data_IF_238384825073
#
_entry.id   IF_238384825073
#
_cell.length_a   1.000
_cell.length_b   1.000
_cell.length_c   1.000
_cell.angle_alpha   90.00
_cell.angle_beta   90.00
_cell.angle_gamma   90.00
#
_symmetry.space_group_name_H-M   'P 1'
#
loop_
_entity.id
_entity.type
_entity.pdbx_description
1 polymer ?
#
# COMPACT_ATOMS: atom_id res chain seq x y z
N UNK A 1 21.32 -13.75 29.53
CA UNK A 1 20.93 -15.07 28.99
C UNK A 1 19.37 -15.37 28.21
N UNK A 2 18.72 -13.95 28.14
CA UNK A 2 17.62 -13.89 27.30
C UNK A 2 17.76 -14.43 25.60
N UNK A 3 18.75 -14.31 25.10
CA UNK A 3 18.91 -14.11 23.58
C UNK A 3 18.45 -15.44 22.61
N UNK A 4 19.06 -16.78 23.49
CA UNK A 4 19.17 -18.17 23.13
C UNK A 4 17.57 -18.55 22.70
N UNK A 5 16.77 -18.26 24.30
CA UNK A 5 14.81 -18.67 23.83
C UNK A 5 14.17 -17.96 23.18
N UNK A 6 14.35 -16.64 22.30
CA UNK A 6 14.17 -15.69 21.76
C UNK A 6 13.98 -16.73 20.13
N UNK A 7 15.75 -16.09 19.98
CA UNK A 7 15.97 -16.90 18.59
C UNK A 7 15.29 -19.26 18.33
N UNK A 8 15.87 -19.51 19.60
CA UNK A 8 15.24 -20.99 19.24
C UNK A 8 13.63 -21.44 19.42
N UNK A 9 12.83 -20.13 19.73
CA UNK A 9 11.43 -19.98 19.81
C UNK A 9 10.75 -19.58 18.30
N UNK A 10 11.79 -18.75 17.29
CA UNK A 10 11.24 -18.03 16.28
C UNK A 10 11.72 -19.30 15.33
N UNK A 11 12.77 -20.06 15.63
CA UNK A 11 13.62 -21.37 14.54
C UNK A 11 12.60 -22.27 14.52
N UNK A 12 11.66 -22.94 15.69
CA UNK A 12 11.25 -23.91 16.39
C UNK A 12 9.55 -23.56 15.92
N UNK A 13 9.27 -21.98 15.58
CA UNK A 13 7.55 -21.82 15.05
C UNK A 13 7.89 -21.83 13.66
N UNK A 14 9.35 -21.83 12.68
CA UNK A 14 9.49 -21.50 11.26
C UNK A 14 9.86 -23.19 10.72
N UNK A 15 9.48 -24.02 11.47
CA UNK A 15 10.19 -25.14 11.47
C UNK A 15 8.66 -26.13 11.69
N UNK A 16 7.91 -25.55 12.46
CA UNK A 16 6.44 -26.39 12.89
C UNK A 16 5.80 -25.37 11.39
N UNK A 17 5.40 -24.51 11.08
CA UNK A 17 5.12 -24.12 10.36
C UNK A 17 5.54 -24.77 8.90
N UNK A 18 6.50 -25.51 8.41
CA UNK A 18 7.32 -26.11 7.34
C UNK A 18 6.50 -27.29 7.37
N UNK A 19 6.41 -27.88 8.21
CA UNK A 19 5.92 -29.63 8.84
C UNK A 19 4.56 -28.96 8.71
N UNK A 20 4.03 -28.02 8.74
CA UNK A 20 1.75 -28.17 8.14
C UNK A 20 1.86 -27.83 7.11
N UNK A 21 3.05 -27.21 6.20
CA UNK A 21 2.63 -27.33 5.23
C UNK A 21 2.70 -28.32 3.92
N UNK A 22 2.79 -29.08 4.57
CA UNK A 22 2.80 -30.67 3.73
C UNK A 22 1.62 -30.93 3.67
N UNK A 23 0.91 -31.41 2.73
CA UNK A 23 -0.38 -31.76 2.59
C UNK A 23 -0.41 -32.96 2.88
N UNK A 24 0.16 -33.54 3.94
CA UNK A 24 0.13 -34.96 5.18
C UNK A 24 -0.16 -34.60 6.26
N UNK A 25 -1.15 -35.44 6.77
CA UNK A 25 -1.78 -35.43 8.50
C UNK A 25 -0.34 -35.57 9.15
N UNK A 26 -0.53 -34.35 10.30
CA UNK A 26 0.66 -34.83 11.27
C UNK A 26 -0.30 -34.94 12.46
N UNK A 27 0.46 -36.18 13.20
CA UNK A 27 0.38 -36.40 14.30
C UNK A 27 0.62 -35.46 15.21
N UNK A 28 -0.19 -35.36 16.68
CA UNK A 28 0.67 -34.37 17.45
C UNK A 28 1.95 -35.27 18.53
N UNK A 29 2.01 -36.72 18.27
CA UNK A 29 3.72 -36.97 18.78
C UNK A 29 4.63 -37.44 17.48
N UNK A 30 4.06 -37.30 16.15
CA UNK A 30 5.27 -37.01 15.74
C UNK A 30 5.71 -35.82 15.30
N UNK A 31 4.86 -34.96 15.34
CA UNK A 31 5.42 -33.15 15.80
C UNK A 31 6.21 -32.62 16.76
N UNK A 32 5.56 -33.86 17.95
CA UNK A 32 6.49 -33.43 19.01
C UNK A 32 8.02 -33.68 18.58
N UNK A 33 8.20 -35.28 18.32
CA UNK A 33 9.37 -35.57 17.80
C UNK A 33 10.12 -34.95 16.99
N UNK A 34 10.11 -34.54 16.06
CA UNK A 34 10.48 -33.23 15.20
C UNK A 34 10.52 -32.12 15.29
N UNK A 35 9.85 -31.59 16.33
CA UNK A 35 10.38 -30.32 16.94
C UNK A 35 11.22 -30.58 18.40
N UNK A 36 11.32 -31.72 19.34
CA UNK A 36 11.74 -32.05 20.20
C UNK A 36 11.27 -30.97 21.38
N UNK A 37 9.92 -30.93 21.69
CA UNK A 37 9.23 -30.53 22.38
C UNK A 37 7.96 -31.42 23.24
N UNK A 38 7.64 -30.99 24.21
CA UNK A 38 6.46 -31.37 25.26
C UNK A 38 5.52 -30.55 24.71
N UNK A 39 4.27 -32.12 24.47
CA UNK A 39 2.59 -31.75 24.07
C UNK A 39 2.18 -30.56 24.92
N UNK A 40 2.73 -29.66 25.65
CA UNK A 40 1.79 -28.85 26.68
C UNK A 40 2.82 -27.72 25.61
N UNK A 41 3.87 -27.37 24.95
CA UNK A 41 4.80 -26.25 24.45
C UNK A 41 4.13 -26.62 23.06
N UNK A 42 3.71 -27.88 22.13
CA UNK A 42 3.14 -27.87 21.14
C UNK A 42 1.92 -27.60 21.16
N UNK A 43 1.28 -27.72 22.08
CA UNK A 43 -0.33 -27.11 21.88
C UNK A 43 -0.76 -25.40 22.13
N UNK A 44 0.29 -24.93 22.60
CA UNK A 44 0.49 -23.54 23.11
C UNK A 44 0.85 -22.94 21.54
N UNK A 45 1.89 -23.50 20.97
CA UNK A 45 2.41 -23.07 19.54
C UNK A 45 0.95 -22.73 18.55
N UNK A 46 0.38 -24.32 18.69
CA UNK A 46 -0.56 -24.66 17.41
C UNK A 46 -1.86 -23.35 18.12
N UNK A 47 -2.11 -23.14 19.53
CA UNK A 47 -3.37 -22.01 19.86
C UNK A 47 -2.60 -20.58 19.42
N UNK A 48 -1.43 -20.84 19.48
CA UNK A 48 -0.80 -19.00 19.06
C UNK A 48 -1.13 -19.04 17.45
N UNK A 49 -0.63 -19.90 16.97
CA UNK A 49 -0.36 -19.99 15.46
C UNK A 49 -2.12 -19.76 15.18
N UNK A 50 -3.03 -20.38 16.00
CA UNK A 50 -4.50 -20.05 15.27
C UNK A 50 -5.45 -18.60 15.78
N UNK A 51 -4.83 -18.06 16.79
CA UNK A 51 -4.90 -16.74 17.06
C UNK A 51 -3.92 -15.68 15.90
N UNK A 52 -3.17 -15.95 15.79
CA UNK A 52 -2.89 -15.19 14.59
C UNK A 52 -3.57 -15.55 12.84
N UNK A 53 -4.64 -16.39 12.68
CA UNK A 53 -4.86 -16.52 11.74
C UNK A 53 -4.94 -17.45 10.74
N UNK A 54 -3.68 -18.61 11.42
CA UNK A 54 -3.63 -20.01 10.40
C UNK A 54 -4.64 -21.18 10.62
N UNK A 55 -5.31 -21.30 9.69
CA UNK A 55 -6.39 -22.28 9.53
C UNK A 55 -6.27 -23.80 9.92
N UNK A 56 -5.82 -23.80 11.44
CA UNK A 56 -5.37 -25.13 11.32
C UNK A 56 -6.93 -25.78 11.83
N UNK A 57 -6.54 -27.15 11.00
CA UNK A 57 -7.73 -28.24 11.46
C UNK A 57 -6.79 -29.22 12.34
N UNK A 58 -7.98 -29.96 13.25
CA UNK A 58 -7.44 -31.62 13.55
C UNK A 58 -8.62 -31.89 13.81
N UNK A 59 -8.30 -33.21 13.20
CA UNK A 59 -9.19 -34.25 13.00
C UNK A 59 -8.57 -35.59 14.11
N UNK A 60 -9.67 -35.76 14.84
CA UNK A 60 -9.31 -37.07 15.99
C UNK A 60 -9.93 -38.02 15.30
N UNK A 61 -9.38 -39.80 15.27
CA UNK A 61 -9.63 -40.68 14.89
C UNK A 61 -8.43 -41.05 14.10
N UNK A 62 -8.46 -42.83 12.76
CA UNK A 62 -7.56 -43.42 12.83
C UNK A 62 -7.38 -42.55 11.35
N UNK A 63 -6.20 -42.29 11.08
CA UNK A 63 -5.55 -40.96 10.20
C UNK A 63 -5.90 -39.81 10.13
N UNK A 64 -6.42 -39.41 11.04
CA UNK A 64 -6.77 -37.64 12.21
C UNK A 64 -5.01 -37.39 12.29
N UNK A 65 -4.95 -35.99 12.41
CA UNK A 65 -3.82 -35.33 12.81
C UNK A 65 -4.34 -33.55 12.46
N UNK A 66 -3.18 -32.70 12.78
CA UNK A 66 -2.74 -31.63 12.89
C UNK A 66 -2.35 -31.25 11.44
N UNK A 67 -3.16 -30.33 10.54
CA UNK A 67 -2.57 -29.62 9.49
C UNK A 67 -2.81 -28.47 9.05
N UNK A 68 -2.27 -27.80 8.32
CA UNK A 68 -3.22 -26.47 7.40
C UNK A 68 -4.26 -26.63 6.53
N UNK A 69 -5.26 -25.95 6.43
CA UNK A 69 -6.14 -26.21 5.73
C UNK A 69 -5.92 -26.02 4.59
N UNK A 70 -5.60 -26.51 3.36
CA UNK A 70 -5.70 -26.01 2.14
C UNK A 70 -3.75 -25.88 1.93
N UNK A 71 -4.07 -25.31 0.22
CA UNK A 71 -2.79 -24.03 0.06
C UNK A 71 -3.33 -22.71 1.24
N UNK A 72 -2.62 -22.89 2.52
CA UNK A 72 -2.93 -21.65 3.23
C UNK A 72 -1.96 -20.82 2.90
N UNK A 73 -2.23 -19.02 2.33
CA UNK A 73 -1.15 -17.94 2.17
C UNK A 73 -1.71 -17.64 0.36
N UNK A 74 -0.63 -16.90 0.26
CA UNK A 74 -0.54 -15.95 -1.15
C UNK A 74 0.32 -16.76 -2.12
N UNK A 75 0.44 -18.39 -2.63
CA UNK A 75 1.20 -18.96 -3.35
C UNK A 75 2.10 -18.77 -4.22
N UNK A 76 1.40 -17.60 -5.10
CA UNK A 76 2.16 -16.67 -6.26
C UNK A 76 0.93 -15.76 -6.47
N UNK A 77 1.65 -14.41 -6.36
CA UNK A 77 0.82 -13.11 -6.54
C UNK A 77 2.01 -12.24 -7.46
N UNK A 78 1.19 -12.14 -8.82
CA UNK A 78 2.20 -11.40 -9.85
C UNK A 78 1.45 -10.18 -9.72
N UNK A 79 2.36 -9.06 -8.92
CA UNK A 79 1.68 -7.36 -9.25
C UNK A 79 2.63 -6.74 -10.41
N UNK A 80 2.25 -6.25 -11.32
CA UNK A 80 2.57 -5.41 -12.11
C UNK A 80 3.31 -4.09 -11.17
N UNK A 81 3.74 -3.42 -11.82
CA UNK A 81 4.61 -1.88 -10.40
C UNK A 81 3.34 -1.04 -10.29
N UNK A 82 2.41 -0.89 -11.40
CA UNK A 82 1.35 -0.11 -10.86
C UNK A 82 0.32 -0.27 -10.50
N UNK A 83 -0.37 -1.80 -10.26
CA UNK A 83 -1.18 -2.52 -8.85
C UNK A 83 -0.83 -2.50 -8.23
N UNK A 84 0.98 -2.34 -7.53
CA UNK A 84 1.55 -2.21 -6.44
C UNK A 84 1.99 -0.72 -5.87
N UNK A 85 1.82 0.05 -6.64
CA UNK A 85 1.57 1.16 -6.27
C UNK A 85 -0.27 1.87 -5.71
N UNK A 86 -0.94 1.11 -6.65
CA UNK A 86 -2.62 1.28 -6.54
C UNK A 86 -2.75 0.84 -4.85
N UNK A 87 -2.16 -0.08 -4.42
CA UNK A 87 -2.24 -1.38 -3.56
C UNK A 87 -1.96 -0.55 -2.16
N UNK A 88 -0.91 -0.40 -2.52
CA UNK A 88 0.31 0.97 -1.31
C UNK A 88 -0.99 2.14 -1.15
N UNK A 89 -1.52 2.55 -2.06
CA UNK A 89 -2.08 3.93 -1.81
C UNK A 89 -3.76 3.64 -1.23
N UNK A 90 -3.79 2.27 -1.76
CA UNK A 90 -5.63 2.26 -1.20
C UNK A 90 -5.68 1.89 0.75
N UNK A 91 -4.26 1.09 0.63
CA UNK A 91 -3.80 1.05 2.03
C UNK A 91 -3.60 2.05 3.03
N UNK A 92 -2.65 3.19 2.70
CA UNK A 92 -2.92 4.72 3.00
C UNK A 92 -3.91 5.18 3.20
N UNK A 93 -5.13 5.23 2.00
CA UNK A 93 -6.02 5.75 2.56
C UNK A 93 -7.18 5.57 3.64
N UNK A 94 -6.92 3.83 3.75
CA UNK A 94 -7.70 3.45 4.72
C UNK A 94 -6.89 3.87 6.18
N UNK A 95 -5.26 3.77 6.43
CA UNK A 95 -4.90 4.56 7.53
C UNK A 95 -4.92 6.14 7.47
N UNK A 96 -5.07 6.80 7.23
CA UNK A 96 -5.89 7.99 6.93
C UNK A 96 -7.23 8.17 7.01
N UNK A 97 -8.25 7.16 7.77
CA UNK A 97 -9.21 7.27 7.73
C UNK A 97 -9.52 6.99 8.82
N UNK A 98 -8.44 6.43 9.67
CA UNK A 98 -8.05 6.19 11.14
C UNK A 98 -9.45 5.40 11.81
N UNK A 99 -9.94 4.41 10.80
CA UNK A 99 -11.10 3.47 11.44
C UNK A 99 -10.67 2.38 12.50
N UNK A 100 -11.62 2.32 13.62
CA UNK A 100 -10.94 1.40 14.49
C UNK A 100 -11.12 0.22 14.34
N UNK A 101 -11.92 -0.17 13.38
CA UNK A 101 -11.54 -1.98 13.44
C UNK A 101 -10.95 -2.39 12.26
N UNK A 102 -9.86 -1.63 11.38
CA UNK A 102 -9.23 -1.99 10.18
C UNK A 102 -8.01 -1.91 10.44
N UNK A 103 -6.83 -1.36 11.10
CA UNK A 103 -5.18 -0.76 11.30
C UNK A 103 -4.40 -1.81 11.78
N UNK A 104 -4.80 -2.54 12.81
CA UNK A 104 -4.03 -3.62 13.33
C UNK A 104 -3.18 -4.21 12.68
N UNK A 105 -3.04 -4.70 10.90
CA UNK A 105 -2.23 -5.29 10.40
C UNK A 105 -1.75 -4.99 9.04
N UNK A 106 -2.33 -3.15 9.05
CA UNK A 106 -1.84 -2.50 8.15
C UNK A 106 -0.37 -2.68 7.72
N UNK A 107 0.47 -1.94 8.67
CA UNK A 107 1.55 -1.61 8.51
C UNK A 107 2.11 -3.25 8.44
N UNK A 108 2.37 -4.45 8.99
CA UNK A 108 2.22 -5.79 8.44
C UNK A 108 2.41 -5.93 7.32
N UNK A 109 0.95 -5.66 6.74
CA UNK A 109 0.68 -5.96 5.47
C UNK A 109 1.57 -4.91 4.21
N UNK A 110 1.76 -3.77 4.59
CA UNK A 110 2.29 -2.80 3.93
C UNK A 110 3.90 -3.04 3.88
N UNK A 111 4.51 -4.33 4.80
CA UNK A 111 5.86 -4.09 5.09
C UNK A 111 5.98 -5.41 3.89
N UNK A 112 5.05 -6.82 4.39
CA UNK A 112 5.39 -8.18 3.77
C UNK A 112 5.11 -7.54 1.79
N UNK A 113 4.01 -6.34 1.36
CA UNK A 113 4.11 -6.30 0.16
C UNK A 113 5.66 -5.68 -0.19
N UNK A 114 5.88 -4.43 0.74
CA UNK A 114 7.28 -4.13 0.24
C UNK A 114 8.55 -5.17 -0.17
N UNK A 115 8.70 -5.66 0.80
CA UNK A 115 9.61 -7.37 0.65
C UNK A 115 9.44 -7.94 -0.10
N UNK A 116 8.30 -8.54 -0.75
CA UNK A 116 7.91 -8.84 -1.63
C UNK A 116 8.65 -8.82 -3.25
N UNK A 117 8.81 -7.17 -3.00
CA UNK A 117 9.61 -6.44 -4.59
C UNK A 117 10.58 -6.91 -4.30
N UNK A 118 11.85 -7.95 -5.85
CA UNK A 118 12.74 -7.63 -6.45
C UNK A 118 13.57 -6.09 -5.82
N UNK A 119 15.04 -6.23 -5.44
CA UNK A 119 15.47 -4.75 -4.97
C UNK A 119 15.35 -3.82 -6.68
N UNK A 120 15.59 -4.03 -7.77
CA UNK A 120 15.59 -3.31 -8.74
C UNK A 120 13.95 -2.21 -8.47
N UNK A 121 13.03 -2.75 -8.42
CA UNK A 121 11.68 -2.39 -8.24
C UNK A 121 11.35 -1.59 -6.93
N UNK A 122 11.65 -1.71 -5.83
CA UNK A 122 12.05 -1.32 -4.55
C UNK A 122 12.35 -0.17 -4.73
N UNK A 123 13.48 0.61 -5.56
CA UNK A 123 13.64 1.99 -5.84
C UNK A 123 12.60 2.73 -6.42
N UNK A 124 12.21 2.18 -7.13
CA UNK A 124 11.36 2.88 -8.02
C UNK A 124 10.41 3.19 -7.75
N UNK A 125 9.05 2.10 -6.72
CA UNK A 125 8.30 2.55 -6.21
C UNK A 125 8.65 3.27 -4.79
N UNK A 126 9.58 3.42 -4.22
CA UNK A 126 9.72 3.86 -3.03
C UNK A 126 9.88 5.62 -3.80
N UNK A 127 10.68 5.44 -4.59
CA UNK A 127 10.91 7.17 -5.56
C UNK A 127 9.09 7.59 -5.79
N UNK A 128 7.88 6.90 -6.00
CA UNK A 128 6.56 7.06 -6.51
C UNK A 128 6.24 7.64 -5.22
N UNK A 129 6.31 6.76 -4.18
CA UNK A 129 5.72 6.25 -2.74
C UNK A 129 6.40 7.89 -2.06
N UNK A 130 6.96 8.58 -2.46
CA UNK A 130 7.72 9.52 -1.58
C UNK A 130 6.96 10.90 -2.76
N UNK A 131 6.39 10.98 -3.71
CA UNK A 131 5.57 11.54 -4.76
C UNK A 131 4.42 11.36 -4.35
N UNK A 132 3.90 10.92 -3.01
CA UNK A 132 2.21 10.79 -2.82
C UNK A 132 1.95 11.24 -1.24
N UNK A 133 1.46 11.98 -0.87
CA UNK A 133 0.71 12.53 -0.12
C UNK A 133 -0.69 12.25 0.47
N UNK A 134 -0.85 11.75 1.99
CA UNK A 134 -2.27 11.58 2.33
C UNK A 134 -2.41 12.57 3.48
N UNK A 135 -3.39 13.72 3.35
CA UNK A 135 -3.87 13.96 4.93
C UNK A 135 -4.03 13.51 6.12
N UNK A 136 -4.31 13.40 7.11
CA UNK A 136 -3.77 12.73 8.21
C UNK A 136 -5.35 13.21 9.03
N UNK A 137 -5.00 14.59 8.55
CA UNK A 137 -6.11 15.93 9.89
C UNK A 137 -7.19 16.66 9.01
N UNK A 138 -7.55 16.86 7.98
CA UNK A 138 -8.05 17.88 6.62
C UNK A 138 -9.34 16.62 6.84
N UNK A 139 -10.42 17.12 7.52
CA UNK A 139 -11.84 16.65 6.90
C UNK A 139 -12.19 18.07 6.13
N UNK A 140 -11.87 17.46 4.50
CA UNK A 140 -12.25 18.14 3.79
C UNK A 140 -14.09 18.38 4.07
N UNK A 141 -14.52 19.63 4.21
CA UNK A 141 -15.74 19.87 3.93
C UNK A 141 -16.81 19.80 2.28
N UNK A 142 -15.52 19.89 1.47
CA UNK A 142 -15.70 20.57 -0.02
C UNK A 142 -16.37 19.27 -0.74
N UNK A 143 -17.62 19.55 -1.25
CA UNK A 143 -18.46 18.62 -2.29
C UNK A 143 -17.63 18.23 -3.43
N UNK A 144 -17.53 16.68 -3.14
CA UNK A 144 -16.84 16.05 -4.34
C UNK A 144 -17.44 15.29 -5.37
N UNK A 145 -17.42 15.72 -6.52
CA UNK A 145 -17.93 15.56 -7.66
C UNK A 145 -17.46 14.28 -8.85
N UNK A 146 -17.55 12.97 -7.90
CA UNK A 146 -17.37 11.76 -9.03
C UNK A 146 -18.45 11.49 -10.48
N UNK A 147 -17.29 11.91 -11.57
CA UNK A 147 -18.69 11.92 -12.49
C UNK A 147 -17.77 11.05 -13.71
N UNK A 148 -18.25 10.22 -14.57
CA UNK A 148 -17.68 8.76 -15.25
C UNK A 148 -16.35 9.59 -16.63
N UNK A 149 -16.62 10.34 -16.69
CA UNK A 149 -15.74 11.37 -17.37
C UNK A 149 -13.72 11.75 -16.85
N UNK A 150 -13.74 11.01 -15.25
CA UNK A 150 -12.88 11.47 -14.56
C UNK A 150 -11.93 9.67 -14.76
N UNK A 151 -12.27 9.31 -15.47
CA UNK A 151 -11.75 7.92 -14.79
C UNK A 151 -10.67 8.10 -16.07
N UNK A 152 -11.26 8.61 -17.48
CA UNK A 152 -10.27 8.46 -18.47
C UNK A 152 -8.86 9.95 -17.89
N UNK A 153 -9.63 10.58 -17.69
CA UNK A 153 -8.78 11.87 -17.06
C UNK A 153 -7.59 11.60 -16.33
N UNK A 154 -8.14 10.26 -15.12
CA UNK A 154 -7.25 10.09 -13.77
C UNK A 154 -6.11 9.17 -14.51
N UNK A 155 -6.51 7.98 -15.36
CA UNK A 155 -5.66 7.61 -16.36
C UNK A 155 -4.47 8.22 -16.85
N UNK A 156 -4.41 9.05 -17.24
CA UNK A 156 -3.94 10.29 -18.36
C UNK A 156 -2.91 10.97 -17.21
N UNK A 157 -3.17 11.51 -16.03
CA UNK A 157 -2.97 11.90 -15.26
C UNK A 157 -1.61 10.96 -14.60
N UNK A 158 -2.57 10.10 -14.06
CA UNK A 158 -1.11 8.67 -13.45
C UNK A 158 -0.09 8.30 -14.49
N UNK A 159 -0.70 8.22 -15.52
CA UNK A 159 0.31 8.29 -16.54
C UNK A 159 1.79 8.90 -16.86
N UNK A 160 1.22 10.40 -16.89
CA UNK A 160 2.26 11.76 -17.05
C UNK A 160 2.96 11.70 -15.54
N UNK A 161 2.14 11.57 -14.59
CA UNK A 161 2.79 11.49 -13.11
C UNK A 161 4.13 10.49 -13.22
N UNK A 162 3.84 9.31 -13.78
CA UNK A 162 4.88 8.01 -13.38
C UNK A 162 6.34 8.56 -14.55
N UNK A 163 5.81 8.94 -15.44
CA UNK A 163 6.51 9.34 -16.74
C UNK A 163 7.37 10.58 -16.52
N UNK A 164 7.18 11.15 -15.82
CA UNK A 164 7.49 12.54 -15.80
C UNK A 164 7.72 12.96 -16.88
N UNK A 165 6.42 13.69 -17.51
CA UNK A 165 5.69 14.26 -18.43
C UNK A 165 4.96 15.40 -18.09
N UNK A 166 4.74 16.32 -18.84
CA UNK A 166 4.02 17.28 -18.86
C UNK A 166 2.71 17.46 -19.10
N UNK A 167 1.90 17.77 -18.65
CA UNK A 167 0.22 17.23 -18.94
C UNK A 167 0.05 18.70 -19.80
N UNK A 168 -1.11 18.37 -20.81
CA UNK A 168 -1.38 19.74 -21.25
C UNK A 168 -3.12 20.05 -20.14
N UNK A 169 -3.60 20.72 -19.84
CA UNK A 169 -4.94 20.60 -19.20
C UNK A 169 -6.15 21.86 -19.44
N UNK A 170 -6.94 21.23 -19.47
CA UNK A 170 -8.25 22.62 -19.45
C UNK A 170 -8.84 22.51 -18.21
N UNK A 171 -8.63 23.39 -17.49
CA UNK A 171 -9.16 23.58 -15.83
C UNK A 171 -9.88 24.99 -15.85
N UNK A 172 -11.09 24.06 -14.64
CA UNK A 172 -12.17 24.93 -14.43
C UNK A 172 -12.06 25.67 -12.78
N UNK A 173 -11.62 26.63 -12.28
CA UNK A 173 -11.41 27.12 -11.17
C UNK A 173 -12.31 27.30 -10.42
N UNK A 174 -12.50 27.88 -8.85
CA UNK A 174 -13.73 28.10 -8.30
C UNK A 174 -14.67 28.58 -8.78
N UNK A 175 -14.07 29.95 -9.02
CA UNK A 175 -14.82 30.76 -10.04
C UNK A 175 -15.15 30.41 -11.30
N UNK A 176 -15.67 29.44 -11.48
CA UNK A 176 -15.76 29.00 -12.85
C UNK A 176 -14.87 29.28 -14.19
N UNK A 177 -13.92 29.76 -14.25
CA UNK A 177 -13.26 30.58 -15.14
C UNK A 177 -12.35 29.36 -15.76
N UNK A 178 -12.71 28.89 -16.67
CA UNK A 178 -12.03 27.85 -17.43
C UNK A 178 -10.37 28.66 -17.88
N UNK A 179 -9.56 27.72 -17.96
CA UNK A 179 -8.40 28.32 -18.52
C UNK A 179 -7.60 26.91 -18.94
N UNK A 180 -6.66 26.90 -19.96
CA UNK A 180 -5.56 26.05 -20.59
C UNK A 180 -4.04 26.02 -19.61
N UNK A 181 -3.31 24.96 -19.19
CA UNK A 181 -2.37 25.10 -18.65
C UNK A 181 -1.55 24.02 -19.13
N UNK A 182 -0.26 24.21 -19.31
CA UNK A 182 1.10 23.14 -19.11
C UNK A 182 1.32 23.31 -17.80
N UNK A 183 1.50 22.08 -17.53
CA UNK A 183 1.95 21.64 -15.74
C UNK A 183 3.12 20.57 -15.96
N UNK A 184 3.73 20.81 -15.01
CA UNK A 184 4.36 19.55 -14.48
C UNK A 184 4.41 18.96 -12.91
N UNK A 185 3.38 17.63 -13.67
CA UNK A 185 3.03 16.97 -12.43
C UNK A 185 4.02 16.38 -11.23
N UNK A 186 4.31 17.35 -10.36
CA UNK A 186 5.45 16.60 -9.55
C UNK A 186 4.85 16.08 -7.97
N UNK A 187 4.16 16.21 -7.62
CA UNK A 187 3.41 15.46 -6.27
C UNK A 187 1.53 15.69 -6.35
N UNK A 188 1.27 14.03 -6.04
CA UNK A 188 -0.35 14.13 -6.12
C UNK A 188 -0.19 13.80 -4.40
N UNK A 189 -1.36 14.88 -3.99
CA UNK A 189 -1.85 15.14 -2.54
C UNK A 189 -3.44 14.93 -2.19
N UNK A 190 -3.31 13.85 -1.56
CA UNK A 190 -4.81 13.27 -0.98
C UNK A 190 -5.66 14.12 0.22
N UNK A 191 -6.59 14.75 0.32
CA UNK A 191 -7.26 15.57 1.35
C UNK A 191 -8.74 14.91 0.98
N UNK A 192 -8.85 13.55 1.59
CA UNK A 192 -10.01 12.75 1.67
C UNK A 192 -11.43 13.30 1.43
N UNK A 193 -12.31 13.43 0.55
CA UNK A 193 -12.08 13.00 -0.76
C UNK A 193 -11.61 13.46 -1.86
N UNK A 194 -10.99 14.33 -1.92
CA UNK A 194 -10.25 15.16 -2.97
C UNK A 194 -8.89 14.71 -3.08
N UNK A 195 -8.69 14.67 -4.80
CA UNK A 195 -7.33 14.71 -5.14
C UNK A 195 -6.77 15.93 -5.75
N UNK A 196 -5.33 16.27 -5.42
CA UNK A 196 -4.70 17.52 -5.48
C UNK A 196 -3.56 16.78 -6.48
N UNK A 197 -3.16 17.69 -7.28
CA UNK A 197 -1.73 17.56 -8.14
C UNK A 197 -0.76 18.80 -7.42
N UNK A 198 0.05 19.12 -7.05
CA UNK A 198 0.89 20.01 -6.81
C UNK A 198 2.58 19.78 -8.05
N UNK A 199 2.16 20.96 -8.59
CA UNK A 199 2.84 20.95 -9.88
C UNK A 199 3.28 22.84 -10.43
N UNK A 200 4.28 22.36 -11.58
CA UNK A 200 5.10 23.54 -11.43
C UNK A 200 3.67 23.95 -13.00
N UNK A 201 3.29 25.53 -12.91
CA UNK A 201 2.48 25.94 -13.99
C UNK A 201 2.73 26.91 -14.88
N UNK A 202 3.21 26.47 -16.05
CA UNK A 202 4.44 27.54 -17.18
C UNK A 202 3.62 28.44 -17.55
N UNK A 203 2.21 28.61 -17.46
CA UNK A 203 1.97 29.96 -17.78
C UNK A 203 1.57 30.98 -16.63
N UNK A 204 2.04 30.72 -15.19
CA UNK A 204 2.01 31.66 -14.17
C UNK A 204 3.68 31.95 -13.86
N UNK A 205 4.50 30.90 -14.04
CA UNK A 205 5.66 30.45 -13.98
C UNK A 205 6.36 30.15 -12.29
N UNK A 206 5.30 29.88 -12.10
CA UNK A 206 5.35 29.39 -10.35
C UNK A 206 4.78 27.64 -9.95
N UNK A 207 4.90 27.58 -8.89
CA UNK A 207 4.25 26.57 -8.19
C UNK A 207 2.53 26.89 -7.83
N UNK A 208 2.04 25.57 -8.09
CA UNK A 208 0.41 25.69 -7.92
C UNK A 208 -0.09 24.09 -8.22
N UNK A 209 -1.48 24.34 -7.17
CA UNK A 209 -2.26 23.49 -6.55
C UNK A 209 -3.20 23.63 -7.52
N UNK A 210 -3.45 21.90 -8.04
CA UNK A 210 -4.86 21.73 -8.82
C UNK A 210 -5.84 20.76 -8.33
N UNK A 211 -6.93 20.90 -8.21
CA UNK A 211 -7.79 19.64 -7.61
C UNK A 211 -8.22 19.12 -8.93
N UNK A 212 -7.91 17.40 -8.96
CA UNK A 212 -7.86 16.84 -10.21
C UNK A 212 -9.90 16.52 -10.54
N UNK A 213 -10.54 17.29 -9.63
CA UNK A 213 -12.24 16.77 -9.96
C UNK A 213 -12.46 18.27 -10.49
N UNK A 214 -11.68 18.93 -10.97
CA UNK A 214 -11.97 20.83 -11.84
C UNK A 214 -11.19 20.42 -12.97
N UNK A 215 -10.71 18.86 -13.47
CA UNK A 215 -10.03 18.95 -14.93
C UNK A 215 -11.08 18.80 -15.52
N UNK A 216 -11.13 19.37 -16.63
CA UNK A 216 -11.88 19.02 -17.53
C UNK A 216 -11.51 18.11 -18.44
N UNK A 217 -10.05 18.38 -19.12
CA UNK A 217 -9.36 17.11 -19.71
C UNK A 217 -7.96 17.59 -20.03
N UNK A 218 -7.31 16.62 -20.25
CA UNK A 218 -6.08 16.44 -19.76
C UNK A 218 -5.14 15.57 -20.65
N UNK A 219 -4.10 16.03 -21.39
CA UNK A 219 -3.13 15.06 -22.53
C UNK A 219 -1.67 15.40 -22.23
N UNK A 220 -1.07 14.39 -22.39
CA UNK A 220 0.34 13.89 -21.73
C UNK A 220 0.77 14.91 -23.18
N UNK A 221 2.00 15.79 -22.51
CA UNK A 221 2.73 16.64 -23.73
C UNK A 221 3.84 15.94 -24.01
N UNK A 222 4.46 16.17 -24.91
CA UNK A 222 5.73 15.67 -25.40
C UNK A 222 6.72 15.90 -24.69
N UNK A 223 6.88 16.73 -23.73
CA UNK A 223 8.06 17.50 -22.76
C UNK A 223 8.09 16.54 -21.58
N UNK A 224 8.99 16.46 -21.51
CA UNK A 224 9.19 15.35 -19.35
C UNK A 224 10.16 16.64 -19.12
N UNK A 225 9.95 16.60 -17.55
CA UNK A 225 10.34 17.18 -16.23
C UNK A 225 11.15 17.02 -15.63
N UNK A 226 12.22 17.04 -15.05
CA UNK A 226 12.73 16.84 -13.71
C UNK A 226 12.13 17.38 -12.20
N UNK A 227 12.33 16.57 -11.56
CA UNK A 227 11.41 16.75 -10.41
C UNK A 227 11.76 17.85 -9.55
N UNK A 228 11.42 19.13 -8.57
CA UNK A 228 11.40 20.11 -8.25
C UNK A 228 11.55 19.70 -7.03
N UNK A 229 12.40 19.60 -5.90
CA UNK A 229 11.73 18.94 -4.35
C UNK A 229 11.63 20.66 -3.67
N UNK A 230 11.91 21.37 -4.06
CA UNK A 230 11.51 22.45 -3.43
C UNK A 230 10.08 23.06 -3.59
N UNK A 231 9.16 22.17 -4.27
CA UNK A 231 8.29 22.75 -4.44
C UNK A 231 7.03 22.35 -3.10
N UNK A 232 7.46 21.43 -2.57
CA UNK A 232 7.41 20.62 -1.34
C UNK A 232 7.64 21.71 -0.24
N UNK A 233 9.18 21.86 0.00
CA UNK A 233 9.42 22.41 1.22
C UNK A 233 8.92 23.72 1.58
N UNK A 234 8.46 24.74 0.61
CA UNK A 234 7.92 25.85 0.93
C UNK A 234 6.22 25.91 0.54
N UNK A 235 5.28 25.19 1.19
CA UNK A 235 4.33 24.58 0.72
C UNK A 235 3.59 24.34 2.01
N UNK A 236 2.27 25.41 2.41
CA UNK A 236 1.80 25.83 3.99
C UNK A 236 0.66 24.65 3.65
N UNK A 237 0.60 23.88 3.01
CA UNK A 237 -0.29 22.74 3.06
C UNK A 237 0.71 21.29 3.34
N UNK A 238 1.41 21.30 3.19
CA UNK A 238 2.37 20.09 3.01
C UNK A 238 2.80 19.38 4.91
N UNK A 239 2.58 20.64 6.00
CA UNK A 239 1.92 20.17 7.22
C UNK A 239 1.25 19.01 8.10
N UNK A 240 0.31 19.57 6.56
CA UNK A 240 -0.91 18.19 7.07
C UNK A 240 -1.29 17.14 6.07
N UNK A 241 0.24 16.93 5.56
CA UNK A 241 -0.07 15.61 4.75
C UNK A 241 1.24 14.53 4.95
N UNK A 242 1.10 13.59 5.39
CA UNK A 242 2.33 12.32 5.51
C UNK A 242 2.54 11.68 4.36
N UNK A 243 3.50 12.00 3.76
CA UNK A 243 4.22 10.50 2.59
C UNK A 243 3.69 9.53 2.89
N UNK A 244 2.80 8.46 2.00
CA UNK A 244 3.30 7.36 1.66
C UNK A 244 4.09 6.62 2.52
#
# INVERSE_FOLDING_TARGET
>A
MAKTNFKDRVARRSRLLGLLRSEQYWTTSDLREHLDVSQRTLMRELVSLKEEGYPIESDRGRGGGVRLVGRWGIERLMLSHKEVIELLLALSIIESLNLPFMTNNLEVIKQKLYQAFPENQRFRVSRIRKRIFVSTNVKSTAPYQASDTHIDISQTICESFLEQRCLNINYSSENKRCSSRTIESHYLMLAWPVWYIVAWDHLRNAPRIFRIDRIQSAEIASKSFKLRPELIANDPYTHHFSSI
#
